data_IF_210109104083
#
_entry.id   IF_210109104083
#
_cell.length_a   1.000
_cell.length_b   1.000
_cell.length_c   1.000
_cell.angle_alpha   90.00
_cell.angle_beta   90.00
_cell.angle_gamma   90.00
#
_symmetry.space_group_name_H-M   'P 1'
#
loop_
_entity.id
_entity.type
_entity.pdbx_description
1 polymer ?
#
# COMPACT_ATOMS: atom_id res chain seq x y z
N UNK A 1 -34.11 26.84 19.26
CA UNK A 1 -32.35 27.29 19.12
C UNK A 1 -32.13 25.81 18.66
N UNK A 2 -31.36 25.40 17.97
CA UNK A 2 -30.58 23.83 18.31
C UNK A 2 -29.48 24.69 18.23
N UNK A 3 -28.65 23.61 19.56
CA UNK A 3 -27.37 23.88 20.12
C UNK A 3 -26.37 23.53 18.67
N UNK A 4 -24.97 23.55 18.82
CA UNK A 4 -24.17 22.57 18.02
C UNK A 4 -23.90 21.29 18.23
N UNK A 5 -23.89 20.53 17.13
CA UNK A 5 -23.18 19.05 17.29
C UNK A 5 -21.98 18.99 17.92
N UNK A 6 -21.33 18.74 18.84
CA UNK A 6 -19.88 18.32 19.07
C UNK A 6 -19.63 16.93 18.83
N UNK A 7 -18.60 16.94 17.72
CA UNK A 7 -18.10 15.79 16.77
C UNK A 7 -17.54 14.66 17.80
N UNK A 8 -18.17 14.63 18.71
CA UNK A 8 -17.92 13.68 20.06
C UNK A 8 -18.68 12.49 19.99
N UNK A 9 -19.34 11.88 18.71
CA UNK A 9 -20.45 10.83 19.69
C UNK A 9 -21.07 10.37 18.35
N UNK A 10 -19.91 9.73 16.86
CA UNK A 10 -19.72 8.53 16.42
C UNK A 10 -18.63 7.55 16.45
N UNK A 11 -18.70 7.42 17.83
CA UNK A 11 -17.58 6.06 17.62
C UNK A 11 -18.71 4.57 18.10
N UNK A 12 -18.87 4.08 16.48
CA UNK A 12 -20.23 2.84 15.96
C UNK A 12 -18.20 2.10 16.46
N UNK A 13 -18.92 1.10 17.67
CA UNK A 13 -18.52 0.31 18.23
C UNK A 13 -18.31 -1.15 17.21
N UNK A 14 -16.48 -1.44 17.01
CA UNK A 14 -16.44 -2.84 16.50
C UNK A 14 -14.63 -2.85 17.34
N UNK A 15 -14.67 -3.66 17.98
CA UNK A 15 -13.29 -4.34 18.65
C UNK A 15 -12.53 -5.13 17.67
N UNK A 16 -11.30 -5.02 17.37
CA UNK A 16 -10.24 -5.45 16.44
C UNK A 16 -10.41 -6.89 16.80
N UNK A 17 -11.07 -8.13 16.26
CA UNK A 17 -9.89 -9.64 16.25
C UNK A 17 -8.83 -9.48 16.29
N UNK A 18 -7.85 -10.73 16.88
CA UNK A 18 -6.68 -9.84 17.18
C UNK A 18 -6.05 -11.70 16.39
N UNK A 19 -5.51 -11.37 14.92
CA UNK A 19 -5.57 -12.86 14.82
C UNK A 19 -3.82 -13.43 14.80
N UNK A 20 -3.54 -14.35 14.97
CA UNK A 20 -2.01 -14.85 14.92
C UNK A 20 -1.77 -15.42 14.22
N UNK A 21 -0.40 -15.10 14.14
CA UNK A 21 0.45 -15.00 12.97
C UNK A 21 1.04 -16.88 13.21
N UNK A 22 1.63 -17.31 12.02
CA UNK A 22 2.59 -18.41 12.34
C UNK A 22 3.56 -18.78 13.23
N UNK A 23 4.12 -17.49 13.80
CA UNK A 23 5.56 -17.31 14.18
C UNK A 23 4.64 -16.44 15.99
N UNK A 24 3.60 -16.72 16.41
CA UNK A 24 2.96 -16.54 17.72
C UNK A 24 2.52 -15.06 17.97
N UNK A 25 3.11 -14.37 16.90
CA UNK A 25 3.15 -12.66 17.00
C UNK A 25 1.81 -11.94 16.43
N UNK A 26 1.22 -11.38 17.38
CA UNK A 26 -0.82 -10.39 16.82
C UNK A 26 -0.27 -9.96 15.55
N UNK A 27 -1.32 -9.87 14.76
CA UNK A 27 -1.49 -9.04 13.50
C UNK A 27 -3.04 -8.08 14.29
N UNK A 28 -2.19 -6.56 14.37
CA UNK A 28 -3.27 -5.54 15.00
C UNK A 28 -4.23 -5.50 13.18
N UNK A 29 -5.14 -5.52 13.67
CA UNK A 29 -6.55 -4.97 12.27
C UNK A 29 -7.38 -3.92 12.61
N UNK A 30 -6.85 -2.84 11.72
CA UNK A 30 -7.23 -1.71 11.77
C UNK A 30 -9.21 -2.11 11.32
N UNK A 31 -9.69 -1.95 12.42
CA UNK A 31 -11.62 -1.64 12.16
C UNK A 31 -11.87 -0.28 11.69
N UNK A 32 -11.68 0.20 10.33
CA UNK A 32 -12.46 1.11 10.03
C UNK A 32 -13.68 0.96 9.80
N UNK A 33 -14.78 2.70 10.16
CA UNK A 33 -15.99 2.84 9.50
C UNK A 33 -16.44 2.03 8.21
N UNK A 34 -17.72 1.80 7.97
CA UNK A 34 -17.97 1.13 6.65
C UNK A 34 -17.97 2.83 5.66
N UNK A 35 -18.21 3.91 6.14
CA UNK A 35 -17.91 5.11 5.31
C UNK A 35 -16.47 4.90 4.86
N UNK A 36 -15.57 4.39 5.73
CA UNK A 36 -14.21 4.75 5.37
C UNK A 36 -13.68 3.68 4.02
N UNK A 37 -14.49 2.16 4.47
CA UNK A 37 -13.79 1.34 3.66
C UNK A 37 -14.62 2.24 1.89
N UNK A 38 -15.60 2.29 1.89
CA UNK A 38 -16.53 3.01 0.92
C UNK A 38 -15.63 4.23 0.37
N UNK A 39 -15.06 4.93 1.09
CA UNK A 39 -14.19 5.85 0.32
C UNK A 39 -12.72 5.35 0.25
N UNK A 40 -12.44 4.52 0.85
CA UNK A 40 -11.16 3.55 0.82
C UNK A 40 -11.25 2.71 -0.45
N UNK A 41 -12.29 2.30 -1.15
CA UNK A 41 -12.69 1.57 -2.34
C UNK A 41 -12.65 2.39 -3.09
N UNK A 42 -13.54 3.90 -3.34
CA UNK A 42 -13.26 4.62 -3.98
C UNK A 42 -12.01 5.07 -4.61
N UNK A 43 -11.35 5.61 -3.42
CA UNK A 43 -9.83 5.62 -3.93
C UNK A 43 -8.70 4.90 -4.57
N UNK A 44 -9.12 3.35 -4.13
CA UNK A 44 -8.33 2.30 -4.58
C UNK A 44 -9.23 2.42 -6.13
N UNK A 45 -9.96 2.02 -6.81
CA UNK A 45 -10.20 1.97 -7.98
C UNK A 45 -9.58 3.34 -8.89
N UNK A 46 -10.15 4.11 -8.19
CA UNK A 46 -9.24 5.50 -9.11
C UNK A 46 -7.71 5.33 -9.39
N UNK A 47 -6.90 4.99 -8.27
CA UNK A 47 -5.85 4.66 -8.19
C UNK A 47 -5.18 3.98 -9.26
N UNK A 48 -6.05 2.29 -8.70
CA UNK A 48 -5.58 1.28 -10.15
C UNK A 48 -5.90 1.93 -11.53
N UNK A 49 -7.08 2.00 -11.61
CA UNK A 49 -7.42 2.83 -13.20
C UNK A 49 -6.42 3.84 -13.54
N UNK A 50 -5.71 4.61 -13.05
CA UNK A 50 -4.39 5.42 -13.44
C UNK A 50 -3.02 4.99 -13.18
N UNK A 51 -2.92 4.03 -12.39
CA UNK A 51 -1.61 3.38 -12.26
C UNK A 51 -1.49 2.13 -13.02
N UNK A 52 -1.85 1.26 -12.96
CA UNK A 52 -2.76 0.01 -13.63
C UNK A 52 -1.70 -0.18 -14.89
N UNK A 53 -1.74 0.43 -15.76
CA UNK A 53 -1.12 0.88 -17.27
C UNK A 53 0.38 1.82 -17.31
N UNK A 54 0.48 2.19 -15.72
CA UNK A 54 1.81 2.49 -16.05
C UNK A 54 3.00 1.78 -14.98
N UNK A 55 2.65 0.22 -14.27
CA UNK A 55 3.30 -0.65 -13.60
C UNK A 55 3.80 -1.20 -14.61
N UNK A 56 5.28 -1.55 -14.31
CA UNK A 56 6.11 -2.61 -14.94
C UNK A 56 5.49 -3.45 -14.87
N UNK A 57 5.73 -4.28 -16.69
CA UNK A 57 5.56 -5.94 -16.87
C UNK A 57 6.26 -7.08 -16.42
N UNK A 58 7.17 -6.66 -15.08
CA UNK A 58 7.53 -7.96 -14.42
C UNK A 58 7.07 -7.60 -12.72
N UNK A 59 6.07 -6.50 -12.69
CA UNK A 59 5.54 -6.61 -11.41
C UNK A 59 4.01 -7.36 -11.32
N UNK A 60 3.95 -8.54 -10.59
CA UNK A 60 2.78 -9.08 -10.11
C UNK A 60 1.71 -9.04 -9.46
N UNK A 61 2.14 -9.01 -8.22
CA UNK A 61 1.77 -8.83 -7.16
C UNK A 61 0.50 -7.86 -7.00
N UNK A 62 -0.48 -8.11 -6.22
CA UNK A 62 -1.78 -7.19 -5.58
C UNK A 62 -2.34 -6.37 -7.06
N UNK A 63 -2.37 -7.13 -8.63
CA UNK A 63 -2.63 -6.33 -9.43
C UNK A 63 -3.70 -7.72 -10.22
N UNK A 64 -5.00 -6.56 -11.02
CA UNK A 64 -5.79 -7.52 -11.42
C UNK A 64 -5.35 -7.86 -12.43
N UNK A 65 -5.97 -9.18 -12.94
CA UNK A 65 -5.35 -10.82 -13.78
C UNK A 65 -3.95 -10.61 -13.14
N UNK A 66 -3.46 -10.60 -12.56
CA UNK A 66 -1.79 -11.15 -12.34
C UNK A 66 -1.60 -11.88 -10.79
N UNK A 67 -0.86 -12.54 -10.76
CA UNK A 67 -0.53 -13.26 -9.68
C UNK A 67 0.67 -14.25 -9.90
N UNK A 68 0.98 -14.93 -8.71
CA UNK A 68 2.34 -15.92 -8.59
C UNK A 68 2.12 -16.46 -9.47
N UNK A 69 1.23 -17.10 -10.23
CA UNK A 69 1.31 -18.17 -11.67
C UNK A 69 1.97 -17.20 -12.76
N UNK A 70 1.52 -15.51 -12.70
CA UNK A 70 1.99 -15.10 -13.92
C UNK A 70 3.06 -14.95 -13.74
N UNK A 71 4.03 -14.65 -12.68
CA UNK A 71 5.06 -14.44 -11.82
C UNK A 71 6.06 -15.53 -12.24
N UNK A 72 5.28 -16.87 -12.11
CA UNK A 72 6.61 -18.19 -12.25
C UNK A 72 6.09 -18.35 -13.85
N UNK A 73 5.22 -18.38 -14.96
CA UNK A 73 5.18 -18.37 -16.14
C UNK A 73 6.05 -17.40 -16.84
N UNK A 74 6.48 -16.18 -16.17
CA UNK A 74 7.38 -15.25 -16.71
C UNK A 74 8.93 -15.94 -16.61
N UNK A 75 9.22 -16.24 -15.82
CA UNK A 75 10.32 -16.65 -15.18
C UNK A 75 10.34 -18.10 -15.87
N UNK A 76 9.71 -18.71 -16.06
CA UNK A 76 9.98 -20.32 -16.74
C UNK A 76 10.12 -19.62 -18.36
N UNK A 77 9.52 -19.07 -19.05
CA UNK A 77 9.62 -18.14 -20.09
C UNK A 77 11.04 -17.85 -20.73
N UNK A 78 11.24 -16.93 -19.56
CA UNK A 78 12.02 -15.31 -20.22
C UNK A 78 13.32 -15.42 -19.68
N UNK A 79 13.79 -16.50 -18.23
CA UNK A 79 14.90 -16.77 -17.59
C UNK A 79 15.74 -17.51 -17.97
N UNK A 80 15.79 -17.86 -19.23
CA UNK A 80 16.70 -19.14 -19.49
C UNK A 80 18.32 -19.45 -19.40
N UNK A 81 19.19 -19.96 -19.02
CA UNK A 81 20.56 -19.96 -18.57
C UNK A 81 20.46 -18.71 -17.42
N UNK A 82 19.53 -18.71 -16.42
CA UNK A 82 19.86 -18.31 -15.10
C UNK A 82 20.61 -19.15 -14.26
N UNK A 83 21.61 -18.84 -13.69
CA UNK A 83 22.76 -19.50 -12.85
C UNK A 83 22.65 -18.92 -11.44
N UNK A 84 21.82 -18.01 -11.18
CA UNK A 84 22.30 -16.99 -9.74
C UNK A 84 21.05 -16.28 -9.33
N UNK A 85 20.11 -16.60 -8.01
CA UNK A 85 19.12 -15.81 -8.05
C UNK A 85 19.76 -14.81 -6.94
N UNK A 86 19.38 -13.27 -6.81
CA UNK A 86 19.01 -12.89 -5.75
C UNK A 86 17.60 -12.50 -5.27
N UNK A 87 17.38 -13.08 -3.79
CA UNK A 87 15.71 -12.94 -2.99
C UNK A 87 16.15 -11.77 -1.88
N UNK A 88 15.30 -10.77 -2.22
CA UNK A 88 15.32 -9.97 -1.39
C UNK A 88 13.91 -9.18 -0.70
N UNK A 89 13.91 -9.59 0.11
CA UNK A 89 12.79 -9.04 1.45
C UNK A 89 12.51 -8.06 2.44
N UNK A 90 11.81 -7.23 1.93
CA UNK A 90 11.51 -5.91 2.36
C UNK A 90 11.07 -6.15 4.39
N UNK A 91 11.67 -6.34 5.33
CA UNK A 91 11.53 -6.55 6.34
C UNK A 91 11.06 -5.24 6.68
N UNK A 92 9.38 -5.50 7.44
CA UNK A 92 8.29 -4.71 8.01
C UNK A 92 7.82 -3.96 6.56
N UNK A 93 7.73 -3.55 5.96
CA UNK A 93 7.31 -3.02 4.87
C UNK A 93 6.04 -2.16 5.20
N UNK A 94 5.52 -2.55 5.80
CA UNK A 94 3.66 -1.49 6.17
C UNK A 94 4.21 -0.96 7.71
N UNK A 95 4.99 -1.39 8.01
CA UNK A 95 5.66 -0.25 9.58
C UNK A 95 6.30 0.18 8.91
N UNK A 96 7.40 0.37 8.14
CA UNK A 96 8.35 1.45 7.59
C UNK A 96 7.67 2.40 6.97
N UNK A 97 6.78 2.52 5.96
CA UNK A 97 6.31 3.06 4.84
C UNK A 97 5.95 4.86 5.36
N UNK A 98 6.91 5.31 4.88
CA UNK A 98 6.56 7.03 5.49
C UNK A 98 6.30 7.67 4.23
N UNK A 99 5.26 7.98 4.59
CA UNK A 99 3.91 8.88 4.24
C UNK A 99 4.41 10.33 3.71
N UNK A 100 5.24 10.48 3.87
CA UNK A 100 5.90 11.69 3.04
C UNK A 100 6.66 11.47 1.77
N UNK A 101 7.52 10.46 1.86
CA UNK A 101 7.78 10.03 0.19
C UNK A 101 6.26 9.49 -0.38
N UNK A 102 5.30 9.12 0.36
CA UNK A 102 4.39 8.44 -0.66
C UNK A 102 3.58 8.92 -1.13
N UNK A 103 3.03 10.83 -0.40
CA UNK A 103 2.54 12.01 -1.34
C UNK A 103 3.49 12.63 -2.14
N UNK A 104 4.70 12.34 -2.02
CA UNK A 104 5.70 13.38 -2.88
C UNK A 104 5.30 12.55 -4.56
N UNK A 105 5.63 10.96 -4.27
CA UNK A 105 5.25 10.36 -5.60
C UNK A 105 4.01 10.48 -6.05
N UNK A 106 2.95 10.52 -5.38
CA UNK A 106 1.40 10.91 -5.60
C UNK A 106 1.94 12.24 -6.16
N UNK A 107 1.72 12.94 -5.74
CA UNK A 107 1.96 14.57 -5.97
C UNK A 107 2.95 14.67 -7.42
N UNK A 108 3.90 13.74 -8.26
CA UNK A 108 4.50 13.76 -9.03
C UNK A 108 3.72 13.39 -10.51
N UNK A 109 2.18 12.84 -9.96
CA UNK A 109 1.58 12.44 -11.59
C UNK A 109 0.19 13.15 -11.03
N UNK A 110 0.01 13.80 -9.55
CA UNK A 110 -1.74 13.93 -9.44
C UNK A 110 -1.49 15.44 -8.71
N UNK A 111 -2.10 16.26 -9.27
CA UNK A 111 -2.10 17.85 -9.06
C UNK A 111 -2.94 18.01 -8.21
N UNK A 112 -4.20 17.18 -7.64
CA UNK A 112 -5.10 17.60 -7.05
C UNK A 112 -4.86 17.65 -5.60
N UNK A 113 -5.10 19.13 -5.31
CA UNK A 113 -4.44 19.19 -3.54
C UNK A 113 -5.36 18.42 -2.43
N UNK A 114 -6.93 18.11 -3.08
CA UNK A 114 -7.62 18.05 -2.33
C UNK A 114 -7.33 16.63 -1.69
N UNK A 115 -7.37 15.93 -3.10
CA UNK A 115 -7.33 14.27 -3.20
C UNK A 115 -6.03 13.93 -2.17
N UNK A 116 -4.81 14.28 -2.72
CA UNK A 116 -3.82 14.42 -1.70
C UNK A 116 -3.75 14.49 -0.28
N UNK A 117 -4.66 15.69 -0.14
CA UNK A 117 -5.00 15.68 1.49
C UNK A 117 -5.80 14.46 1.94
N UNK A 118 -6.97 14.27 0.86
CA UNK A 118 -7.88 12.90 1.44
C UNK A 118 -6.60 11.85 2.04
N UNK A 119 -5.77 11.34 0.65
CA UNK A 119 -4.70 10.40 1.08
C UNK A 119 -3.98 10.62 2.32
N UNK A 120 -3.13 11.38 1.95
CA UNK A 120 -2.60 11.65 3.34
C UNK A 120 -3.53 11.81 4.86
N UNK A 121 -4.66 11.98 4.91
CA UNK A 121 -5.45 11.63 6.25
C UNK A 121 -6.08 10.24 6.20
N UNK A 122 -6.62 9.47 5.38
CA UNK A 122 -6.29 7.99 4.89
C UNK A 122 -4.68 7.22 5.85
N UNK A 123 -3.63 8.41 5.07
CA UNK A 123 -2.12 7.82 5.65
C UNK A 123 -2.13 7.76 7.28
N UNK A 124 -2.73 8.88 8.02
CA UNK A 124 -2.65 9.54 9.24
C UNK A 124 -3.88 8.70 10.12
N UNK A 125 -4.95 8.56 9.67
CA UNK A 125 -5.64 8.07 10.19
C UNK A 125 -5.40 6.89 10.72
N UNK A 126 -4.78 6.64 12.06
CA UNK A 126 -4.02 5.22 12.47
C UNK A 126 -5.43 4.33 13.23
N UNK A 127 -4.71 2.86 13.55
CA UNK A 127 -5.89 2.12 13.77
C UNK A 127 -5.76 2.02 15.40
N UNK A 128 -7.29 1.60 15.62
CA UNK A 128 -7.29 1.29 16.76
C UNK A 128 -6.77 0.00 17.54
N UNK A 129 -5.73 -0.07 18.50
CA UNK A 129 -5.19 -0.65 19.04
C UNK A 129 -5.32 -0.79 21.14
N UNK A 130 -6.52 -1.89 21.28
CA UNK A 130 -6.61 -2.23 22.62
C UNK A 130 -7.29 -0.84 23.67
N UNK A 131 -7.99 -0.55 22.79
CA UNK A 131 -8.95 0.77 23.26
C UNK A 131 -8.08 2.06 23.34
N UNK A 132 -6.70 2.21 22.65
CA UNK A 132 -6.00 3.25 23.06
C UNK A 132 -5.79 3.77 21.68
N UNK A 133 -5.87 4.73 21.17
CA UNK A 133 -6.03 5.50 20.01
C UNK A 133 -4.11 6.04 19.59
N UNK A 134 -3.84 4.78 18.96
CA UNK A 134 -2.32 5.17 18.16
C UNK A 134 -2.24 5.84 17.12
N UNK A 135 -1.70 7.22 17.15
CA UNK A 135 -1.51 7.43 15.80
C UNK A 135 -0.29 6.79 14.59
N UNK A 136 -0.63 7.11 13.74
CA UNK A 136 0.01 6.04 12.74
C UNK A 136 1.25 7.40 12.50
N UNK A 137 2.37 7.62 13.74
CA UNK A 137 3.64 7.80 12.48
C UNK A 137 4.04 7.89 11.54
N UNK A 138 4.09 6.23 11.61
CA UNK A 138 4.52 5.66 10.41
C UNK A 138 3.48 4.34 9.77
N UNK A 139 3.79 3.80 8.57
CA UNK A 139 3.02 3.30 8.32
C UNK A 139 1.66 2.78 7.31
N UNK A 140 1.04 2.24 6.86
CA UNK A 140 -0.18 2.10 5.95
C UNK A 140 -0.95 1.22 7.25
N UNK A 141 -2.01 1.44 7.33
CA UNK A 141 -3.05 0.17 8.19
C UNK A 141 -3.31 -0.66 7.75
N UNK A 142 -3.04 -2.01 8.54
CA UNK A 142 -3.14 -3.71 7.51
C UNK A 142 -4.54 -3.72 7.73
N UNK A 143 -4.79 -4.22 6.15
CA UNK A 143 -6.08 -4.57 6.22
C UNK A 143 -7.00 -3.38 5.34
N UNK A 144 -6.27 -2.05 5.31
CA UNK A 144 -7.06 -0.99 4.31
C UNK A 144 -7.02 -1.37 3.16
N UNK A 145 -8.61 -1.09 2.16
CA UNK A 145 -8.60 -1.27 1.32
C UNK A 145 -7.76 -0.72 0.20
N UNK A 146 -6.58 0.45 0.82
CA UNK A 146 -6.27 1.15 -0.47
C UNK A 146 -4.71 0.79 -0.48
N UNK A 147 -4.62 -0.35 0.58
CA UNK A 147 -2.87 -0.79 0.91
C UNK A 147 -1.93 -1.12 0.10
N UNK A 148 -2.53 -2.69 -0.63
CA UNK A 148 -2.21 -2.88 -1.62
C UNK A 148 -1.91 -2.11 -2.99
N UNK A 149 -3.13 -1.66 -3.38
CA UNK A 149 -2.73 -0.15 -4.52
C UNK A 149 -1.31 0.80 -3.96
N UNK A 150 -1.55 1.67 -2.95
CA UNK A 150 -0.22 2.33 -2.72
C UNK A 150 1.14 1.81 -2.37
N UNK A 151 1.28 0.68 -1.87
CA UNK A 151 2.33 -0.51 -2.11
C UNK A 151 2.80 -0.35 -3.38
N UNK A 152 1.95 -1.11 -4.35
CA UNK A 152 2.35 -1.35 -5.43
C UNK A 152 3.11 0.14 -6.69
N UNK A 153 2.16 1.70 -5.91
CA UNK A 153 2.70 2.49 -6.23
C UNK A 153 4.13 2.91 -5.94
N UNK A 154 4.30 2.76 -4.80
CA UNK A 154 5.63 3.13 -3.87
C UNK A 154 6.95 2.37 -4.27
N UNK A 155 6.43 0.81 -4.50
CA UNK A 155 7.63 -0.06 -4.82
C UNK A 155 7.97 0.03 -6.51
N UNK A 156 6.94 0.49 -7.10
CA UNK A 156 7.14 0.85 -8.91
C UNK A 156 8.51 1.83 -9.01
N UNK A 157 8.77 2.88 -8.15
CA UNK A 157 9.76 3.43 -8.04
C UNK A 157 11.19 2.62 -7.66
N UNK A 158 11.20 1.64 -7.50
CA UNK A 158 12.01 0.79 -7.36
C UNK A 158 12.32 0.04 -8.08
N UNK A 159 11.30 -0.56 -8.86
CA UNK A 159 10.95 -1.06 -10.47
C UNK A 159 11.67 -0.21 -11.23
N UNK A 160 11.40 1.16 -11.74
CA UNK A 160 12.30 1.99 -12.32
C UNK A 160 13.56 2.37 -12.20
N UNK A 161 13.81 2.26 -11.42
CA UNK A 161 15.44 2.34 -10.73
C UNK A 161 16.09 0.75 -11.39
N UNK A 162 15.71 -0.42 -11.12
CA UNK A 162 16.15 -1.64 -11.16
C UNK A 162 16.42 -1.26 -12.80
N UNK A 163 14.92 -1.19 -14.00
CA UNK A 163 15.16 -1.54 -14.81
C UNK A 163 16.10 -0.12 -15.34
N UNK A 164 16.00 0.81 -14.96
CA UNK A 164 16.93 2.27 -15.85
C UNK A 164 18.37 1.40 -15.48
N UNK A 165 18.71 1.60 -13.96
CA UNK A 165 20.37 1.86 -13.19
C UNK A 165 20.91 0.20 -13.91
N UNK A 166 20.24 -0.49 -12.81
CA UNK A 166 20.76 -1.91 -13.14
C UNK A 166 21.33 -2.64 -14.50
N UNK A 167 20.09 -2.19 -15.61
CA UNK A 167 20.56 -3.02 -17.03
C UNK A 167 21.51 -2.06 -17.70
N UNK A 168 21.65 -0.85 -17.52
CA UNK A 168 22.92 0.20 -17.87
C UNK A 168 23.90 -0.08 -17.35
N UNK A 169 23.78 -0.36 -16.10
CA UNK A 169 25.40 -1.00 -15.54
C UNK A 169 25.65 -2.53 -15.94
N UNK A 170 24.55 -3.13 -16.64
CA UNK A 170 25.00 -5.13 -16.77
C UNK A 170 25.67 -4.50 -18.15
N UNK A 171 25.01 -3.66 -18.54
CA UNK A 171 25.70 -3.72 -20.62
C UNK A 171 26.97 -3.17 -20.26
N UNK A 172 27.09 -2.18 -19.56
CA UNK A 172 28.89 -1.64 -19.52
C UNK A 172 29.80 -2.35 -19.04
N UNK A 173 29.68 -3.61 -18.37
CA UNK A 173 30.20 -4.44 -17.58
C UNK A 173 30.31 -5.66 -18.92
#
# INVERSE_FOLDING_TARGET
>A
RIPPLSMHQLSHHVGSPDIPKKNGKMRPLGLSTWSDKLVGEVVRLLLEAFYEPQFSGRSHGYRPGRGCHSALREVEATWKGTTWFIESDLADFFGSFDHDIMITILSGKIHDNRFLRLVRNMLTAGYLEDWTWNATLSGVPQGGVVSPVLSNIYLHKLDEFVETVLEAYSQAC
#
